data_IF_622543647906
#
_entry.id   IF_622543647906
#
_cell.length_a   1.000
_cell.length_b   1.000
_cell.length_c   1.000
_cell.angle_alpha   90.00
_cell.angle_beta   90.00
_cell.angle_gamma   90.00
#
_symmetry.space_group_name_H-M   'P 1'
#
loop_
_entity.id
_entity.type
_entity.pdbx_description
1 polymer ?
#
# COMPACT_ATOMS: atom_id res chain seq x y z
N UNK A 1 2.38 19.86 29.61
CA UNK A 1 3.78 19.51 29.22
C UNK A 1 4.42 19.13 27.84
N UNK A 2 4.53 19.40 26.95
CA UNK A 2 5.36 18.57 26.34
C UNK A 2 5.64 17.19 26.68
N UNK A 3 5.32 16.25 25.83
CA UNK A 3 5.86 14.77 26.02
C UNK A 3 7.30 14.63 24.45
N UNK A 4 8.10 14.23 24.87
CA UNK A 4 9.26 14.28 23.72
C UNK A 4 8.77 13.65 22.36
N UNK A 5 8.20 12.46 22.69
CA UNK A 5 7.72 11.29 21.86
C UNK A 5 6.79 11.63 21.10
N UNK A 6 6.02 13.02 21.25
CA UNK A 6 5.07 13.63 20.80
C UNK A 6 5.62 14.56 19.44
N UNK A 7 6.70 14.63 19.54
CA UNK A 7 7.43 15.15 18.08
C UNK A 7 8.29 13.83 17.64
N UNK A 8 7.34 12.61 17.36
CA UNK A 8 8.09 11.51 17.11
C UNK A 8 8.13 12.14 16.00
N UNK A 9 9.49 12.34 15.65
CA UNK A 9 10.38 12.13 14.61
C UNK A 9 10.58 10.95 14.05
N UNK A 10 9.78 10.62 12.89
CA UNK A 10 9.52 9.66 12.36
C UNK A 10 11.38 8.84 12.76
N UNK A 11 10.85 8.06 12.65
CA UNK A 11 12.92 7.40 12.51
C UNK A 11 12.94 6.91 11.28
N UNK A 12 14.61 7.16 11.35
CA UNK A 12 14.76 6.25 9.97
C UNK A 12 14.03 5.13 9.57
N UNK A 13 13.94 4.10 10.37
CA UNK A 13 12.88 2.93 10.45
C UNK A 13 11.50 2.72 10.02
N UNK A 14 10.86 3.81 10.26
CA UNK A 14 9.66 4.30 10.19
C UNK A 14 9.52 4.91 8.71
N UNK A 15 10.49 5.42 8.09
CA UNK A 15 10.90 6.11 6.56
C UNK A 15 10.83 5.27 5.79
N UNK A 16 12.09 4.13 5.94
CA UNK A 16 12.32 3.27 5.24
C UNK A 16 11.06 2.08 5.00
N UNK A 17 10.36 2.10 5.91
CA UNK A 17 9.24 0.74 5.89
C UNK A 17 7.74 1.74 5.20
N UNK A 18 7.79 3.01 5.19
CA UNK A 18 7.00 3.56 4.80
C UNK A 18 6.98 3.86 3.21
N UNK A 19 8.41 3.97 2.85
CA UNK A 19 9.09 4.14 1.21
C UNK A 19 8.39 2.86 0.86
N UNK A 20 8.88 1.69 1.66
CA UNK A 20 8.52 0.73 0.97
C UNK A 20 6.97 0.35 0.41
N UNK A 21 6.45 0.30 1.52
CA UNK A 21 5.05 0.41 1.31
C UNK A 21 4.29 1.37 0.35
N UNK A 22 4.95 2.68 0.18
CA UNK A 22 4.54 3.66 -0.92
C UNK A 22 4.91 3.49 -1.98
N UNK A 23 6.27 3.02 -2.14
CA UNK A 23 6.47 2.17 -3.70
C UNK A 23 5.51 1.29 -4.34
N UNK A 24 4.84 0.50 -3.87
CA UNK A 24 4.14 -0.36 -4.13
C UNK A 24 3.16 0.21 -4.39
N UNK A 25 2.39 1.43 -3.95
CA UNK A 25 1.42 2.17 -4.05
C UNK A 25 1.67 2.43 -5.04
N UNK A 26 2.74 3.11 -5.60
CA UNK A 26 3.06 3.89 -6.78
C UNK A 26 3.29 2.24 -8.06
N UNK A 27 3.88 1.33 -7.40
CA UNK A 27 3.83 0.64 -8.41
C UNK A 27 2.64 0.02 -9.47
N UNK A 28 1.88 -0.22 -8.45
CA UNK A 28 0.43 -0.65 -8.51
C UNK A 28 -0.90 0.31 -9.22
N UNK A 29 -0.34 1.47 -9.25
CA UNK A 29 -0.91 2.30 -9.57
C UNK A 29 -0.70 2.64 -10.91
N UNK A 30 0.69 2.92 -11.60
CA UNK A 30 1.42 2.47 -12.90
C UNK A 30 0.94 2.08 -13.38
N UNK A 31 0.87 0.60 -13.19
CA UNK A 31 0.98 -0.58 -14.14
C UNK A 31 -0.70 -0.69 -13.62
N UNK A 32 -1.87 -0.07 -13.50
CA UNK A 32 -3.34 -0.23 -13.91
C UNK A 32 -3.53 -0.86 -14.79
N UNK A 33 -4.22 -1.76 -14.98
CA UNK A 33 -4.76 -2.12 -16.13
C UNK A 33 -6.39 -2.20 -16.30
N UNK A 34 -7.06 -1.79 -17.46
CA UNK A 34 -8.61 -2.26 -17.52
C UNK A 34 -8.59 -3.06 -18.59
N UNK A 35 -9.98 -3.61 -18.11
CA UNK A 35 -10.42 -4.95 -18.92
C UNK A 35 -11.72 -4.47 -19.70
N UNK A 36 -11.52 -5.06 -21.01
CA UNK A 36 -12.39 -4.18 -21.93
C UNK A 36 -13.05 -5.30 -23.17
N UNK A 37 -14.62 -5.22 -23.05
CA UNK A 37 -14.98 -6.28 -24.05
C UNK A 37 -14.22 -5.98 -25.41
N UNK A 38 -14.12 -7.22 -25.98
CA UNK A 38 -13.04 -6.97 -27.35
C UNK A 38 -13.95 -7.59 -28.68
N UNK A 39 -14.15 -8.74 -28.79
CA UNK A 39 -14.47 -9.46 -30.14
C UNK A 39 -15.68 -10.69 -28.58
N UNK A 40 -17.53 -9.88 -29.59
CA UNK A 40 -17.76 -10.77 -29.00
C UNK A 40 -19.61 -10.85 -28.80
N UNK A 41 -20.65 -11.06 -28.56
CA UNK A 41 -22.07 -10.74 -28.79
C UNK A 41 -22.35 -10.68 -26.75
N UNK A 42 -23.20 -9.48 -26.93
CA UNK A 42 -23.96 -9.48 -25.84
C UNK A 42 -25.47 -10.06 -25.78
N UNK A 43 -25.86 -10.47 -25.26
CA UNK A 43 -27.14 -11.61 -25.30
C UNK A 43 -27.71 -11.82 -23.95
N UNK A 44 -28.93 -11.43 -23.46
CA UNK A 44 -30.03 -11.82 -22.01
C UNK A 44 -28.83 -11.15 -21.23
N UNK A 45 -28.01 -9.72 -21.37
CA UNK A 45 -27.31 -9.00 -20.57
C UNK A 45 -26.08 -10.04 -20.21
N UNK A 46 -25.58 -10.78 -20.81
CA UNK A 46 -24.71 -11.47 -20.65
C UNK A 46 -23.53 -11.42 -21.95
N UNK A 47 -22.36 -11.16 -21.71
CA UNK A 47 -21.36 -10.81 -22.54
C UNK A 47 -21.04 -12.56 -23.14
N UNK A 48 -20.72 -12.55 -24.17
CA UNK A 48 -20.15 -13.81 -24.81
C UNK A 48 -19.41 -13.48 -25.87
N UNK A 49 -17.74 -13.44 -25.46
CA UNK A 49 -16.80 -13.27 -26.18
C UNK A 49 -15.25 -13.16 -25.30
N UNK A 50 -14.05 -12.50 -26.53
CA UNK A 50 -13.17 -12.21 -25.45
C UNK A 50 -13.25 -10.87 -24.80
N UNK A 51 -11.66 -10.60 -23.99
CA UNK A 51 -11.70 -9.75 -23.29
C UNK A 51 -10.35 -8.97 -23.51
N UNK A 52 -10.31 -7.53 -23.74
CA UNK A 52 -8.63 -7.37 -23.87
C UNK A 52 -7.96 -6.33 -22.33
N UNK A 53 -6.82 -6.75 -21.72
CA UNK A 53 -6.85 -6.19 -20.89
C UNK A 53 -5.11 -4.95 -21.38
N UNK A 54 -6.25 -3.66 -21.48
CA UNK A 54 -5.30 -2.35 -21.31
C UNK A 54 -4.40 -1.67 -20.44
N UNK A 55 -3.00 -1.51 -20.30
CA UNK A 55 -3.04 -0.81 -19.46
C UNK A 55 -3.16 0.83 -19.59
N UNK A 56 -3.54 1.26 -18.71
CA UNK A 56 -4.08 2.63 -18.18
C UNK A 56 -3.85 3.23 -16.80
N UNK A 57 -2.53 3.56 -16.90
CA UNK A 57 -1.78 4.11 -15.67
C UNK A 57 -3.01 5.08 -15.10
N UNK A 58 -2.87 5.04 -13.40
CA UNK A 58 -4.25 5.80 -12.71
C UNK A 58 -3.47 7.00 -12.30
N UNK A 59 -4.00 7.89 -12.78
CA UNK A 59 -3.31 9.56 -11.79
C UNK A 59 -3.69 9.54 -10.62
N UNK A 60 -2.93 9.94 -9.24
CA UNK A 60 -2.73 10.24 -8.13
C UNK A 60 -4.23 10.94 -7.89
N UNK A 61 -4.73 11.77 -8.47
CA UNK A 61 -5.69 12.36 -8.02
C UNK A 61 -6.99 11.13 -8.70
N UNK A 62 -7.14 10.10 -9.35
CA UNK A 62 -8.07 9.37 -9.59
C UNK A 62 -7.91 8.34 -8.24
N UNK A 63 -6.61 8.06 -7.68
CA UNK A 63 -6.79 7.48 -6.63
C UNK A 63 -6.95 8.06 -5.61
N UNK A 64 -6.95 8.77 -5.14
CA UNK A 64 -7.52 9.84 -4.54
C UNK A 64 -9.07 10.03 -4.06
N UNK A 65 -9.59 10.52 -5.41
CA UNK A 65 -10.65 10.04 -5.04
C UNK A 65 -11.37 8.65 -5.25
N UNK A 66 -10.76 7.60 -4.94
CA UNK A 66 -11.39 6.39 -4.72
C UNK A 66 -11.39 5.75 -3.50
N UNK A 67 -11.16 6.98 -3.02
CA UNK A 67 -10.77 6.39 -1.51
C UNK A 67 -11.90 6.84 -0.20
N UNK A 68 -12.59 6.39 0.29
CA UNK A 68 -13.55 7.52 1.81
C UNK A 68 -12.85 6.83 2.68
N UNK A 69 -12.91 8.34 3.21
CA UNK A 69 -13.42 10.22 2.34
C UNK A 69 -12.53 10.38 1.57
N UNK A 70 -12.20 11.22 0.14
CA UNK A 70 -11.62 11.41 -0.80
C UNK A 70 -10.46 11.84 -0.04
N UNK A 71 -9.47 11.95 -0.78
CA UNK A 71 -7.61 12.36 0.05
C UNK A 71 -7.62 13.39 -1.37
N UNK A 72 -6.50 13.92 -0.90
CA UNK A 72 -5.69 14.87 -2.15
C UNK A 72 -5.05 14.31 -3.09
N UNK A 73 -4.45 14.34 -4.46
CA UNK A 73 -3.61 14.07 -4.85
C UNK A 73 -1.99 14.01 -4.24
N UNK A 74 -1.94 15.55 -3.02
CA UNK A 74 -1.10 15.52 -2.19
C UNK A 74 -0.77 14.56 -1.27
N UNK A 75 -1.86 14.06 -0.82
CA UNK A 75 -1.69 13.08 -0.03
C UNK A 75 -1.49 11.77 -0.61
N UNK A 76 -1.91 11.35 -1.66
CA UNK A 76 -1.46 10.26 -2.24
C UNK A 76 0.34 10.53 -2.51
N UNK A 77 0.69 11.63 -3.33
CA UNK A 77 2.16 11.52 -3.49
C UNK A 77 2.75 11.37 -2.22
N UNK A 78 2.29 11.56 -0.96
CA UNK A 78 2.85 11.86 0.16
C UNK A 78 3.19 10.43 0.73
N UNK A 79 2.33 9.54 0.07
CA UNK A 79 2.37 8.02 0.49
C UNK A 79 3.38 7.17 0.22
N UNK A 80 3.03 7.72 -1.79
CA UNK A 80 4.42 7.01 -2.44
C UNK A 80 5.62 7.33 -2.39
N UNK A 81 5.71 8.71 -1.41
CA UNK A 81 6.90 8.82 -1.22
C UNK A 81 7.86 8.58 0.37
N UNK A 82 6.32 7.93 0.61
CA UNK A 82 7.19 7.81 2.30
C UNK A 82 6.68 8.56 2.91
N UNK A 83 6.29 10.45 3.05
CA UNK A 83 6.76 11.45 3.53
C UNK A 83 5.60 11.17 4.87
N UNK A 84 4.73 10.15 4.57
CA UNK A 84 3.10 9.82 5.32
C UNK A 84 3.35 8.14 5.15
N UNK A 85 2.51 7.77 6.49
CA UNK A 85 2.18 6.28 6.75
C UNK A 85 0.93 6.30 6.31
N UNK A 86 0.39 5.29 5.84
CA UNK A 86 -0.40 4.85 5.23
C UNK A 86 -1.29 4.01 6.59
N UNK A 87 -2.31 4.56 6.87
CA UNK A 87 -2.86 3.62 7.82
C UNK A 87 -4.05 2.63 7.25
N UNK A 88 -4.13 1.65 8.33
CA UNK A 88 -4.50 0.61 7.69
C UNK A 88 -5.92 0.13 6.93
N UNK A 89 -6.64 1.04 7.27
CA UNK A 89 -7.60 1.44 6.65
C UNK A 89 -7.84 2.10 5.40
N UNK A 90 -7.05 2.83 4.91
CA UNK A 90 -6.60 3.43 3.64
C UNK A 90 -5.61 2.31 3.08
N UNK A 91 -4.99 1.54 3.09
CA UNK A 91 -4.18 0.39 2.82
C UNK A 91 -5.42 -0.57 2.11
N UNK A 92 -6.38 -1.15 2.90
CA UNK A 92 -7.08 -1.68 3.00
C UNK A 92 -8.51 -1.28 1.74
N UNK A 93 -8.52 -0.33 1.62
CA UNK A 93 -9.21 0.72 0.59
C UNK A 93 -8.49 0.24 -0.77
N UNK A 94 -6.89 0.37 -0.62
CA UNK A 94 -6.12 0.62 -1.72
C UNK A 94 -6.09 -1.05 -2.17
N UNK A 95 -5.58 -2.09 -1.33
CA UNK A 95 -5.58 -3.16 -1.53
C UNK A 95 -7.15 -3.79 -2.35
N UNK A 96 -8.40 -3.18 -1.92
CA UNK A 96 -9.36 -3.79 -2.71
C UNK A 96 -9.84 -3.18 -4.11
N UNK A 97 -9.03 -2.09 -4.02
CA UNK A 97 -9.07 -0.72 -5.47
C UNK A 97 -8.62 -1.36 -6.57
N UNK A 98 -7.53 -1.88 -6.00
CA UNK A 98 -6.23 -2.80 -6.99
C UNK A 98 -6.46 -4.26 -7.34
N UNK A 99 -8.02 -4.68 -6.08
CA UNK A 99 -7.91 -6.46 -6.07
C UNK A 99 -6.95 -7.08 -6.02
N UNK A 100 -5.90 -6.60 -5.46
CA UNK A 100 -4.25 -7.19 -4.99
C UNK A 100 -4.15 -7.53 -3.31
N UNK A 101 -3.92 -8.83 -3.28
CA UNK A 101 -3.95 -8.92 -1.39
C UNK A 101 -3.13 -7.91 -0.58
N UNK A 102 -3.24 -7.34 0.40
CA UNK A 102 -2.62 -6.39 1.22
C UNK A 102 -1.29 -6.81 1.43
N UNK A 103 -0.54 -7.94 1.07
CA UNK A 103 0.65 -8.44 1.17
C UNK A 103 1.40 -8.17 0.10
N UNK A 104 0.85 -7.61 -0.90
CA UNK A 104 1.02 -7.33 -1.91
C UNK A 104 1.80 -5.35 -1.67
N UNK A 105 1.35 -5.14 -1.16
CA UNK A 105 1.81 -3.82 -0.64
C UNK A 105 2.93 -4.03 0.55
N UNK A 106 2.61 -4.85 1.43
CA UNK A 106 3.61 -5.12 2.78
C UNK A 106 4.33 -5.71 2.97
N UNK A 107 4.59 -6.71 1.79
CA UNK A 107 5.64 -7.82 2.08
C UNK A 107 6.89 -7.46 1.78
N UNK A 108 7.55 -6.24 1.10
CA UNK A 108 8.85 -5.37 1.30
C UNK A 108 8.74 -5.20 2.36
N UNK A 109 7.90 -4.12 3.10
CA UNK A 109 8.35 -3.89 4.64
C UNK A 109 8.26 -4.46 5.71
N UNK A 110 7.54 -6.17 5.47
CA UNK A 110 7.62 -7.08 6.46
C UNK A 110 9.38 -7.87 6.44
N UNK A 111 9.81 -8.17 5.11
CA UNK A 111 11.13 -8.41 5.15
C UNK A 111 12.42 -7.27 5.49
N UNK A 112 12.39 -5.97 5.23
CA UNK A 112 13.05 -4.84 5.80
C UNK A 112 12.86 -5.17 7.49
N UNK A 113 11.54 -5.07 7.66
CA UNK A 113 11.34 -5.07 9.62
C UNK A 113 12.24 -6.39 10.27
N UNK A 114 12.17 -7.48 9.40
CA UNK A 114 12.98 -8.60 9.71
C UNK A 114 14.43 -9.18 9.56
N UNK A 115 15.27 -7.39 8.61
CA UNK A 115 16.00 -7.16 8.66
C UNK A 115 16.60 -6.24 9.79
N UNK A 116 15.73 -5.59 10.52
CA UNK A 116 16.14 -4.34 11.33
C UNK A 116 16.99 -4.96 12.57
N UNK A 117 17.96 -4.18 12.88
CA UNK A 117 18.23 -5.04 14.44
C UNK A 117 17.68 -4.06 15.15
N UNK A 118 17.06 -4.79 16.80
CA UNK A 118 16.08 -4.07 17.58
C UNK A 118 17.64 -3.72 18.37
N UNK A 119 17.02 -2.19 19.21
CA UNK A 119 18.20 -2.39 20.63
C UNK A 119 18.36 -3.49 21.23
N UNK A 120 19.85 -3.83 21.61
CA UNK A 120 20.41 -5.06 22.39
C UNK A 120 19.09 -5.94 23.00
N UNK A 121 19.05 -5.16 24.02
CA UNK A 121 18.24 -5.15 25.01
C UNK A 121 16.55 -6.04 24.81
N UNK A 122 16.25 -4.52 23.61
CA UNK A 122 14.80 -5.30 23.14
C UNK A 122 14.85 -6.84 22.13
N UNK A 123 16.08 -6.58 21.60
CA UNK A 123 16.25 -8.13 20.98
C UNK A 123 16.22 -9.04 21.65
N UNK A 124 16.56 -8.95 22.91
CA UNK A 124 16.89 -10.08 23.56
C UNK A 124 15.66 -10.65 24.37
N UNK A 125 15.23 -9.87 24.66
CA UNK A 125 14.03 -9.88 24.99
C UNK A 125 12.96 -10.39 24.63
N UNK A 126 13.05 -9.87 23.24
CA UNK A 126 11.78 -10.26 22.01
C UNK A 126 12.20 -11.85 22.11
N UNK A 127 13.02 -11.82 21.79
CA UNK A 127 13.35 -13.67 21.30
C UNK A 127 13.53 -14.25 22.45
N UNK A 128 13.51 -13.86 23.50
CA UNK A 128 13.14 -14.95 24.95
C UNK A 128 11.42 -15.32 24.67
N UNK A 129 10.90 -14.38 24.71
CA UNK A 129 9.03 -13.63 24.57
C UNK A 129 8.95 -14.80 23.24
N UNK A 130 9.71 -14.79 22.15
CA UNK A 130 8.97 -15.43 21.05
C UNK A 130 8.93 -17.35 21.15
N UNK A 131 10.33 -17.69 22.02
CA UNK A 131 10.95 -19.08 22.26
C UNK A 131 9.89 -19.79 23.54
N UNK A 132 8.92 -18.81 24.35
CA UNK A 132 8.06 -19.22 25.08
C UNK A 132 7.00 -19.10 24.48
N UNK A 133 6.48 -18.85 23.49
CA UNK A 133 5.15 -18.74 22.91
C UNK A 133 4.77 -20.32 22.12
#
# INVERSE_FOLDING_TARGET
MPRPYNHVVKTEFDTVLNKAIGKKIKEARKNYVITIKEIGLETDGVWRGTYKQIPKPLTQTKLANALTPPKTFQQIQKYEKGQNGVSTIILLQISKFFNKPLDYFTSDATELLGKVKLPDDNSVIVSESLKNV
#
